data_IF_605070525528
#
_entry.id   IF_605070525528
#
_cell.length_a   1.000
_cell.length_b   1.000
_cell.length_c   1.000
_cell.angle_alpha   90.00
_cell.angle_beta   90.00
_cell.angle_gamma   90.00
#
_symmetry.space_group_name_H-M   'P 1'
#
loop_
_entity.id
_entity.type
_entity.pdbx_description
1 polymer ?
#
# COMPACT_ATOMS: atom_id res chain seq x y z
N UNK A 1 14.41 5.82 -13.06
CA UNK A 1 13.95 4.14 -13.25
C UNK A 1 12.70 4.68 -14.55
N UNK A 2 12.98 3.31 -15.64
CA UNK A 2 11.95 3.60 -16.80
C UNK A 2 10.74 2.37 -16.08
N UNK A 3 9.43 2.84 -16.50
CA UNK A 3 8.44 2.04 -15.87
C UNK A 3 7.90 2.03 -17.16
N UNK A 4 7.32 0.49 -17.46
CA UNK A 4 6.74 -0.05 -19.01
C UNK A 4 5.21 -0.40 -18.75
N UNK A 5 3.99 -0.30 -18.72
CA UNK A 5 2.75 -0.80 -17.72
C UNK A 5 2.99 -2.07 -18.73
N UNK A 6 2.15 -2.75 -17.73
CA UNK A 6 2.02 -4.53 -17.83
C UNK A 6 0.79 -4.85 -17.28
N UNK A 7 0.53 -5.96 -17.61
CA UNK A 7 -0.42 -6.99 -16.29
C UNK A 7 0.05 -6.85 -14.74
N UNK A 8 -0.78 -6.86 -13.73
CA UNK A 8 -0.18 -6.61 -12.71
C UNK A 8 -0.65 -8.12 -11.93
N UNK A 9 -0.18 -8.23 -10.82
CA UNK A 9 -0.79 -9.73 -9.82
C UNK A 9 -0.49 -9.43 -8.64
N UNK A 10 -0.96 -9.73 -7.60
CA UNK A 10 -0.96 -9.76 -6.02
C UNK A 10 0.78 -9.88 -5.63
N UNK A 11 1.34 -9.17 -4.91
CA UNK A 11 2.53 -9.95 -4.29
C UNK A 11 2.59 -9.89 -2.80
N UNK A 12 3.29 -9.93 -2.06
CA UNK A 12 4.02 -9.52 -0.65
C UNK A 12 4.98 -8.46 -0.73
N UNK A 13 4.59 -7.66 -0.66
CA UNK A 13 5.68 -6.31 -0.86
C UNK A 13 6.28 -5.91 0.66
N UNK A 14 7.57 -5.70 0.18
CA UNK A 14 8.78 -5.46 1.55
C UNK A 14 8.69 -3.84 1.44
N UNK A 15 8.65 -3.49 2.76
CA UNK A 15 8.57 -1.87 2.76
C UNK A 15 9.56 -1.41 2.64
N UNK A 16 10.77 -1.91 3.31
CA UNK A 16 12.24 -1.48 3.93
C UNK A 16 12.09 -0.06 4.69
N UNK A 17 11.27 -0.49 5.87
CA UNK A 17 10.70 0.69 6.70
C UNK A 17 10.62 2.45 6.11
N UNK A 18 10.22 2.28 4.93
CA UNK A 18 9.69 3.56 3.70
C UNK A 18 8.14 3.42 4.20
N UNK A 19 7.41 4.17 4.81
CA UNK A 19 6.13 4.75 4.88
C UNK A 19 5.32 4.82 3.24
N UNK A 20 6.27 5.70 2.70
CA UNK A 20 6.10 5.79 0.87
C UNK A 20 5.47 4.53 0.42
N UNK A 21 6.49 3.65 0.77
CA UNK A 21 6.05 2.30 -0.29
C UNK A 21 4.78 1.50 0.44
N UNK A 22 4.57 1.67 1.65
CA UNK A 22 3.12 1.18 2.22
C UNK A 22 2.31 1.99 1.74
N UNK A 23 2.54 3.14 1.64
CA UNK A 23 1.24 3.79 1.55
C UNK A 23 0.92 3.94 -0.18
N UNK A 24 1.76 3.84 -1.01
CA UNK A 24 1.97 3.81 -2.57
C UNK A 24 1.15 2.15 -2.94
N UNK A 25 1.67 0.97 -2.30
CA UNK A 25 1.35 0.09 -2.38
C UNK A 25 -0.06 -0.52 -1.79
N UNK A 26 -0.57 0.40 -0.72
CA UNK A 26 -1.72 0.44 -0.14
C UNK A 26 -2.58 0.99 -1.71
N UNK A 27 -2.55 1.99 -2.00
CA UNK A 27 -3.39 2.66 -3.36
C UNK A 27 -3.57 1.52 -4.21
N UNK A 28 -2.50 1.18 -4.92
CA UNK A 28 -2.41 0.36 -5.81
C UNK A 28 -3.36 -1.03 -5.60
N UNK A 29 -3.11 -1.62 -4.08
CA UNK A 29 -3.70 -2.80 -3.83
C UNK A 29 -5.68 -2.49 -3.77
N UNK A 30 -5.69 -1.56 -4.34
CA UNK A 30 -7.74 -1.18 -4.60
C UNK A 30 -7.64 -1.26 -6.23
N UNK A 31 -6.95 -2.05 -7.19
CA UNK A 31 -7.11 -2.07 -8.03
C UNK A 31 -6.21 -3.92 -8.61
N UNK A 32 -5.30 -3.51 -7.63
CA UNK A 32 -4.69 -5.04 -7.61
C UNK A 32 -4.74 -6.01 -6.54
N UNK A 33 -5.85 -7.10 -6.67
CA UNK A 33 -6.18 -8.25 -5.89
C UNK A 33 -5.02 -9.24 -5.60
N UNK A 34 -4.73 -9.15 -4.31
CA UNK A 34 -3.89 -9.90 -3.45
C UNK A 34 -2.39 -8.97 -3.39
N UNK A 35 -2.54 -7.70 -2.89
CA UNK A 35 -1.06 -7.11 -2.34
C UNK A 35 -1.54 -7.22 -1.17
N UNK A 36 0.03 -7.81 -0.55
CA UNK A 36 0.13 -7.98 0.85
C UNK A 36 1.41 -6.82 1.31
N UNK A 37 1.13 -5.83 2.28
CA UNK A 37 1.97 -5.13 2.92
C UNK A 37 3.04 -5.51 4.06
N UNK A 38 3.98 -5.76 4.44
CA UNK A 38 4.66 -6.45 4.91
C UNK A 38 4.40 -5.52 6.58
N UNK A 39 5.02 -4.52 6.62
CA UNK A 39 5.43 -3.64 7.14
C UNK A 39 4.71 -2.19 7.14
N UNK A 40 3.27 -2.48 7.56
CA UNK A 40 2.24 -1.52 7.29
C UNK A 40 2.89 -0.17 8.37
N UNK A 41 2.76 -0.74 9.62
CA UNK A 41 2.82 0.10 10.63
C UNK A 41 3.77 1.52 10.39
N UNK A 42 4.63 1.29 9.53
CA UNK A 42 6.07 2.09 9.17
C UNK A 42 5.27 3.68 8.56
N UNK A 43 4.19 3.89 8.24
CA UNK A 43 3.24 4.71 7.81
C UNK A 43 3.20 5.85 9.45
N UNK A 44 3.28 5.26 10.16
CA UNK A 44 3.09 6.11 11.55
C UNK A 44 4.08 6.66 11.87
N UNK A 45 5.50 6.99 10.54
CA UNK A 45 6.74 7.84 10.52
C UNK A 45 6.18 9.43 10.70
N UNK A 46 5.16 9.70 9.56
CA UNK A 46 5.07 10.99 8.62
C UNK A 46 3.32 10.82 8.75
N UNK A 47 2.11 9.88 8.94
CA UNK A 47 0.98 9.58 8.87
C UNK A 47 0.47 9.17 9.90
N UNK A 48 0.56 9.13 11.27
CA UNK A 48 -0.25 8.15 12.28
C UNK A 48 -1.69 7.30 11.82
N UNK A 49 -2.61 8.45 11.19
CA UNK A 49 -3.66 8.24 10.64
C UNK A 49 -4.05 7.55 9.19
N UNK A 50 -3.29 7.18 8.75
CA UNK A 50 -3.00 6.78 7.56
C UNK A 50 -4.34 5.63 6.58
N UNK A 51 -4.09 4.88 7.88
CA UNK A 51 -5.00 3.42 7.77
C UNK A 51 -6.65 3.54 8.36
N UNK A 52 -6.66 4.59 9.18
CA UNK A 52 -8.13 4.83 9.33
C UNK A 52 -8.67 5.74 8.73
N UNK A 53 -7.91 6.43 7.54
CA UNK A 53 -8.51 8.06 6.88
C UNK A 53 -8.34 7.17 5.40
N UNK A 54 -7.54 6.25 5.43
CA UNK A 54 -7.37 5.14 3.76
C UNK A 54 -9.20 4.41 4.38
N UNK A 55 -9.14 3.57 5.24
CA UNK A 55 -10.36 2.56 5.06
C UNK A 55 -11.78 3.87 5.43
N UNK A 56 -11.50 4.79 5.41
CA UNK A 56 -13.03 5.83 5.43
C UNK A 56 -13.36 6.04 3.90
N UNK A 57 -12.37 6.66 3.11
CA UNK A 57 -12.14 6.75 1.70
C UNK A 57 -12.63 5.64 1.01
N UNK A 58 -11.94 4.49 0.99
CA UNK A 58 -12.07 3.57 0.35
C UNK A 58 -12.88 2.32 1.07
N UNK A 59 -13.45 2.32 1.90
CA UNK A 59 -14.46 1.32 2.39
C UNK A 59 -13.95 -0.18 2.82
N UNK A 60 -12.75 0.10 3.31
CA UNK A 60 -12.60 -1.09 4.19
C UNK A 60 -11.92 -1.95 3.28
N UNK A 61 -11.10 -2.48 3.99
CA UNK A 61 -9.56 -3.39 3.05
C UNK A 61 -10.65 -5.02 3.52
N UNK A 62 -11.07 -5.34 2.53
CA UNK A 62 -11.52 -7.29 2.78
C UNK A 62 -10.13 -7.93 3.17
#
# INVERSE_FOLDING_TARGET
IIIIPGKLSGAEIETYKDHRMAMSFAVAGLFIEGIKIRDPDCVSKSYPKFWEDFSKICGGIN
#
